data_IF_188942993902
#
_entry.id   IF_188942993902
#
_cell.length_a   1.000
_cell.length_b   1.000
_cell.length_c   1.000
_cell.angle_alpha   90.00
_cell.angle_beta   90.00
_cell.angle_gamma   90.00
#
_symmetry.space_group_name_H-M   'P 1'
#
loop_
_entity.id
_entity.type
_entity.pdbx_description
1 polymer ?
#
# COMPACT_ATOMS: atom_id res chain seq x y z
N UNK A 1 -13.90 38.85 2.96
CA UNK A 1 -14.53 37.24 3.19
C UNK A 1 -14.57 37.14 1.46
N UNK A 2 -14.03 36.23 1.02
CA UNK A 2 -13.68 35.69 -0.38
C UNK A 2 -14.83 34.81 -0.25
N UNK A 3 -15.82 34.46 -1.96
CA UNK A 3 -16.65 33.49 -2.40
C UNK A 3 -16.16 31.61 -2.28
N UNK A 4 -15.04 32.22 -2.24
CA UNK A 4 -14.18 30.57 -2.11
C UNK A 4 -14.35 30.05 -0.83
N UNK A 5 -14.17 30.68 0.25
CA UNK A 5 -14.57 30.09 1.36
C UNK A 5 -15.51 29.38 1.66
N UNK A 6 -17.01 29.98 1.63
CA UNK A 6 -18.41 29.75 1.79
C UNK A 6 -18.37 28.56 0.86
N UNK A 7 -17.69 28.20 -0.25
CA UNK A 7 -17.95 27.28 -0.98
C UNK A 7 -17.10 26.17 0.02
N UNK A 8 -16.00 26.07 0.23
CA UNK A 8 -14.95 24.78 0.78
C UNK A 8 -15.91 24.48 2.06
N UNK A 9 -16.61 25.20 2.95
CA UNK A 9 -17.22 25.24 4.12
C UNK A 9 -18.44 24.16 4.11
N UNK A 10 -19.45 24.30 2.77
CA UNK A 10 -20.43 23.58 2.49
C UNK A 10 -20.12 22.20 2.16
N UNK A 11 -19.29 22.12 1.55
CA UNK A 11 -18.43 20.42 1.04
C UNK A 11 -18.68 19.54 1.98
N UNK A 12 -17.58 19.84 2.87
CA UNK A 12 -17.26 19.28 4.34
C UNK A 12 -18.63 19.23 5.18
N UNK A 13 -19.41 19.39 5.42
CA UNK A 13 -20.75 19.59 5.95
C UNK A 13 -21.84 18.34 5.80
N UNK A 14 -21.53 18.60 4.23
CA UNK A 14 -22.40 17.01 3.37
C UNK A 14 -21.82 15.49 3.42
N UNK A 15 -20.48 15.68 3.57
CA UNK A 15 -19.75 14.76 3.41
C UNK A 15 -19.73 14.02 4.91
N UNK A 16 -19.43 14.98 5.64
CA UNK A 16 -19.59 14.31 7.36
C UNK A 16 -21.41 13.88 7.46
N UNK A 17 -22.08 14.00 7.26
CA UNK A 17 -23.72 14.10 7.00
C UNK A 17 -24.32 12.63 6.84
N UNK A 18 -23.44 11.89 5.94
CA UNK A 18 -24.14 10.03 5.49
C UNK A 18 -23.01 9.11 6.64
N UNK A 19 -22.29 9.67 7.62
CA UNK A 19 -22.02 8.65 8.28
C UNK A 19 -22.63 8.04 9.36
N UNK A 20 -23.69 8.69 9.96
CA UNK A 20 -24.56 8.43 11.32
C UNK A 20 -25.74 8.21 11.40
N UNK A 21 -26.30 7.73 10.50
CA UNK A 21 -27.86 7.32 10.20
C UNK A 21 -28.03 6.25 10.32
N UNK A 22 -27.73 5.38 11.75
CA UNK A 22 -28.25 3.91 12.20
C UNK A 22 -29.39 4.02 11.83
N UNK A 23 -30.42 3.30 11.34
CA UNK A 23 -31.95 2.77 11.03
C UNK A 23 -31.97 2.13 12.42
N UNK A 24 -33.40 2.18 12.97
CA UNK A 24 -33.87 1.88 13.99
C UNK A 24 -34.51 0.65 14.29
N UNK A 25 -33.64 -0.65 15.05
CA UNK A 25 -34.23 -2.27 14.76
C UNK A 25 -35.02 -2.02 15.45
N UNK A 26 -36.23 -2.38 14.78
CA UNK A 26 -37.62 -2.48 15.05
C UNK A 26 -37.80 -4.23 15.43
N UNK A 27 -37.17 -4.64 17.25
CA UNK A 27 -37.72 -5.99 17.61
C UNK A 27 -39.18 -6.42 17.13
N UNK A 28 -39.38 -6.88 15.80
CA UNK A 28 -40.58 -7.82 16.29
C UNK A 28 -40.12 -9.56 16.62
N UNK A 29 -40.86 -9.94 17.40
CA UNK A 29 -40.79 -11.18 18.13
C UNK A 29 -41.86 -11.98 17.09
N UNK A 30 -41.22 -13.36 16.98
CA UNK A 30 -41.84 -14.50 16.57
C UNK A 30 -42.64 -14.75 14.84
N UNK A 31 -41.44 -14.91 14.41
CA UNK A 31 -42.22 -16.36 12.87
C UNK A 31 -41.05 -17.33 12.86
N UNK A 32 -41.59 -18.49 12.97
CA UNK A 32 -41.24 -19.79 12.69
C UNK A 32 -40.41 -20.09 11.50
N UNK A 33 -39.23 -20.32 11.50
CA UNK A 33 -38.38 -21.00 10.33
C UNK A 33 -38.77 -21.51 9.17
N UNK A 34 -39.24 -21.00 8.17
CA UNK A 34 -39.75 -21.71 7.14
C UNK A 34 -38.61 -22.70 6.39
N UNK A 35 -38.79 -24.24 6.37
CA UNK A 35 -37.90 -25.24 6.49
C UNK A 35 -37.27 -24.79 4.53
N UNK A 36 -38.57 -24.17 3.64
CA UNK A 36 -38.53 -24.49 2.67
C UNK A 36 -36.99 -23.35 2.13
N UNK A 37 -36.32 -22.57 2.77
CA UNK A 37 -35.10 -21.43 2.82
C UNK A 37 -33.47 -21.56 2.85
N UNK A 38 -34.31 -23.05 3.61
CA UNK A 38 -32.65 -23.74 3.43
C UNK A 38 -32.11 -24.78 2.62
N UNK A 39 -33.17 -25.17 2.12
CA UNK A 39 -32.63 -26.07 0.95
C UNK A 39 -32.07 -25.79 -0.37
N UNK A 40 -32.69 -24.02 -0.94
CA UNK A 40 -32.54 -23.23 -2.29
C UNK A 40 -30.94 -22.46 -1.65
N UNK A 41 -30.51 -22.53 -0.51
CA UNK A 41 -29.03 -22.35 0.14
C UNK A 41 -28.33 -23.20 -0.15
N UNK A 42 -28.20 -24.22 0.14
CA UNK A 42 -27.58 -25.48 -0.09
C UNK A 42 -27.52 -25.61 -1.64
N UNK A 43 -28.25 -25.76 -2.59
CA UNK A 43 -28.29 -26.24 -4.19
C UNK A 43 -27.79 -24.88 -4.26
N UNK A 44 -27.40 -23.47 -4.44
CA UNK A 44 -26.56 -22.83 -4.51
C UNK A 44 -25.70 -22.67 -4.30
N UNK A 45 -24.84 -22.73 -2.97
CA UNK A 45 -23.34 -23.05 -2.33
C UNK A 45 -23.51 -24.23 -3.11
N UNK A 46 -24.28 -25.58 -3.33
CA UNK A 46 -23.29 -26.79 -4.18
C UNK A 46 -22.97 -26.71 -5.81
N UNK A 47 -24.14 -25.53 -6.13
CA UNK A 47 -23.52 -24.79 -7.85
C UNK A 47 -22.69 -24.22 -7.82
N UNK A 48 -22.43 -22.98 -6.74
CA UNK A 48 -21.08 -22.50 -6.75
C UNK A 48 -19.86 -22.95 -6.66
N UNK A 49 -19.83 -24.13 -6.02
CA UNK A 49 -18.56 -24.80 -5.38
C UNK A 49 -18.72 -25.68 -7.05
N UNK A 50 -19.32 -26.48 -7.94
CA UNK A 50 -19.30 -27.17 -9.29
C UNK A 50 -18.59 -26.14 -10.12
N UNK A 51 -18.93 -24.65 -9.90
CA UNK A 51 -18.64 -23.98 -11.16
C UNK A 51 -16.98 -23.48 -10.87
N UNK A 52 -17.17 -23.73 -9.39
CA UNK A 52 -14.98 -23.29 -9.24
C UNK A 52 -14.41 -24.17 -9.29
N UNK A 53 -15.14 -25.58 -9.37
CA UNK A 53 -14.43 -26.58 -9.70
C UNK A 53 -13.81 -26.71 -11.33
N UNK A 54 -15.01 -26.20 -11.76
CA UNK A 54 -14.61 -26.41 -13.26
C UNK A 54 -13.56 -25.03 -13.56
N UNK A 55 -13.46 -24.20 -13.11
CA UNK A 55 -12.64 -23.43 -13.43
C UNK A 55 -11.01 -23.38 -12.32
N UNK A 56 -11.20 -24.62 -11.68
CA UNK A 56 -9.80 -25.15 -11.04
C UNK A 56 -9.17 -25.61 -12.01
N UNK A 57 -9.83 -26.87 -13.05
CA UNK A 57 -9.52 -28.01 -13.52
C UNK A 57 -9.33 -27.48 -15.24
N UNK A 58 -9.14 -25.99 -15.48
CA UNK A 58 -9.11 -25.64 -16.79
C UNK A 58 -7.05 -25.81 -16.96
N UNK A 59 -6.66 -26.89 -17.84
CA UNK A 59 -4.87 -26.46 -18.04
C UNK A 59 -5.19 -25.47 -19.18
N UNK A 60 -4.95 -24.59 -18.47
CA UNK A 60 -4.06 -23.06 -18.92
C UNK A 60 -2.33 -23.47 -19.25
N UNK A 61 -2.51 -24.30 -20.42
CA UNK A 61 -1.03 -24.36 -20.59
C UNK A 61 -0.95 -22.64 -21.35
N UNK A 62 -0.63 -21.93 -20.50
CA UNK A 62 0.09 -20.45 -20.56
C UNK A 62 1.78 -20.75 -20.19
N UNK A 63 2.02 -20.09 -20.94
CA UNK A 63 3.78 -20.26 -20.70
C UNK A 63 3.54 -19.59 -19.62
N UNK A 64 4.09 -20.85 -18.48
CA UNK A 64 4.51 -20.17 -16.96
C UNK A 64 5.78 -18.88 -17.03
N UNK A 65 5.67 -17.88 -17.29
CA UNK A 65 6.72 -16.80 -16.92
C UNK A 65 7.34 -17.25 -15.64
N UNK A 66 8.32 -17.16 -16.01
CA UNK A 66 9.41 -17.68 -14.71
C UNK A 66 8.71 -16.81 -13.59
N UNK A 67 8.40 -16.66 -12.42
CA UNK A 67 7.98 -15.80 -11.16
C UNK A 67 9.34 -15.14 -11.07
N UNK A 68 9.56 -14.22 -11.21
CA UNK A 68 10.48 -13.43 -10.78
C UNK A 68 10.47 -12.99 -9.17
N UNK A 69 11.26 -13.16 -8.04
CA UNK A 69 11.34 -12.38 -6.97
C UNK A 69 11.97 -11.35 -6.60
N UNK A 70 11.00 -10.85 -6.44
CA UNK A 70 11.43 -9.01 -6.38
C UNK A 70 11.16 -8.60 -4.14
N UNK A 71 12.08 -7.44 -4.11
CA UNK A 71 11.61 -7.42 -2.51
C UNK A 71 11.47 -5.60 -3.08
N UNK A 72 10.92 -5.54 -1.82
CA UNK A 72 10.66 -4.40 -1.49
C UNK A 72 11.50 -3.09 -0.62
N UNK A 73 12.54 -2.55 -1.58
CA UNK A 73 13.47 -2.01 -0.74
C UNK A 73 13.17 -0.42 -0.61
N UNK A 74 13.96 -0.13 0.72
CA UNK A 74 13.91 1.30 1.21
C UNK A 74 15.41 1.53 1.78
N UNK A 75 15.74 2.86 1.28
CA UNK A 75 17.27 3.42 2.12
C UNK A 75 17.00 4.18 1.90
N UNK A 76 17.98 5.17 2.79
CA UNK A 76 18.23 6.79 2.84
C UNK A 76 19.40 7.11 2.14
N UNK A 77 19.65 8.36 1.59
CA UNK A 77 20.46 9.00 1.06
C UNK A 77 20.44 10.22 1.33
N UNK A 78 21.52 11.25 1.40
CA UNK A 78 21.92 12.24 0.94
C UNK A 78 20.80 13.26 0.29
N UNK A 79 20.54 14.33 0.90
CA UNK A 79 19.32 15.58 0.03
C UNK A 79 19.18 15.47 -1.56
N UNK A 80 20.58 15.34 -2.47
CA UNK A 80 21.00 15.30 -3.77
C UNK A 80 20.63 13.90 -3.74
N UNK A 81 20.76 12.75 -3.55
CA UNK A 81 19.96 11.17 -3.98
C UNK A 81 21.37 10.51 -4.36
N UNK A 82 22.63 11.44 -4.20
CA UNK A 82 23.73 10.53 -4.68
C UNK A 82 24.81 10.23 -4.37
N UNK A 83 24.33 10.06 -2.77
CA UNK A 83 25.21 9.33 -1.90
C UNK A 83 23.71 8.39 -0.94
N UNK A 84 24.18 7.40 -1.27
CA UNK A 84 23.37 6.03 -0.23
C UNK A 84 24.34 5.75 1.38
N UNK A 85 23.21 6.22 1.98
CA UNK A 85 23.89 6.15 3.68
C UNK A 85 23.78 4.62 3.94
N UNK A 86 24.48 4.54 4.57
CA UNK A 86 24.57 2.99 5.29
C UNK A 86 23.64 2.81 6.40
N UNK A 87 23.23 1.99 6.45
CA UNK A 87 21.88 1.43 7.39
C UNK A 87 22.53 1.14 9.13
N UNK A 88 23.54 1.63 9.30
CA UNK A 88 23.92 1.80 10.35
C UNK A 88 24.19 3.72 10.50
N UNK A 89 24.26 4.41 9.73
CA UNK A 89 24.62 5.49 9.70
C UNK A 89 23.67 6.28 10.35
N UNK A 90 23.78 7.19 11.48
CA UNK A 90 22.90 7.79 12.29
C UNK A 90 22.61 9.10 10.95
N UNK A 91 21.06 9.73 11.22
CA UNK A 91 20.64 10.44 10.73
C UNK A 91 21.24 11.65 11.75
N UNK A 92 20.77 12.93 11.02
CA UNK A 92 21.23 14.19 12.31
C UNK A 92 19.91 14.90 12.17
N UNK A 93 19.21 15.24 13.49
CA UNK A 93 18.63 15.93 13.62
C UNK A 93 18.27 17.16 12.53
N UNK A 94 17.41 17.27 11.85
CA UNK A 94 16.76 18.77 11.38
C UNK A 94 17.40 19.01 10.14
N UNK A 95 18.62 17.77 9.63
CA UNK A 95 19.17 17.33 7.99
C UNK A 95 18.30 16.74 7.44
N UNK A 96 17.92 17.24 6.35
CA UNK A 96 17.61 16.79 4.61
C UNK A 96 18.17 15.64 4.29
N UNK A 97 17.31 14.62 4.16
CA UNK A 97 17.50 13.47 3.56
C UNK A 97 16.26 12.69 2.44
N UNK A 98 17.14 12.09 1.78
CA UNK A 98 15.98 11.37 0.86
C UNK A 98 15.67 9.82 1.47
N UNK A 99 14.40 9.50 1.75
CA UNK A 99 13.81 7.91 1.80
C UNK A 99 13.91 7.60 0.55
N UNK A 100 14.47 6.75 -0.30
CA UNK A 100 14.17 6.39 -1.23
C UNK A 100 13.91 4.50 -1.28
N UNK A 101 12.85 4.67 -2.25
CA UNK A 101 12.08 3.14 -2.53
C UNK A 101 12.12 2.81 -3.59
N UNK A 102 12.34 1.39 -3.80
CA UNK A 102 12.07 0.47 -4.94
C UNK A 102 11.74 -1.27 -5.16
N UNK A 103 11.32 -1.13 -6.27
CA UNK A 103 11.74 -2.72 -6.12
C UNK A 103 11.99 -3.43 -6.85
N UNK A 104 12.83 -4.20 -6.49
CA UNK A 104 14.42 -4.95 -6.91
C UNK A 104 14.35 -6.60 -6.97
N UNK A 105 14.93 -7.11 -7.71
CA UNK A 105 15.34 -8.61 -7.82
C UNK A 105 16.79 -8.73 -6.68
N UNK A 106 17.43 -7.41 -6.33
CA UNK A 106 18.34 -7.58 -5.42
C UNK A 106 17.94 -7.06 -4.26
N UNK A 107 17.36 -7.46 -3.09
CA UNK A 107 17.47 -7.25 -1.55
C UNK A 107 18.83 -6.43 -1.17
N UNK A 108 18.32 -4.97 -0.63
CA UNK A 108 19.23 -4.31 -0.23
C UNK A 108 18.16 -3.26 0.73
N UNK A 109 18.81 -2.68 1.71
CA UNK A 109 18.10 -1.81 2.46
C UNK A 109 17.72 -2.02 3.84
N UNK A 110 16.79 -0.62 4.47
CA UNK A 110 16.60 -0.94 6.14
C UNK A 110 15.98 -1.65 5.82
N UNK A 111 15.49 -2.40 7.18
CA UNK A 111 15.00 -3.01 8.09
C UNK A 111 14.47 -4.63 8.35
N UNK A 112 14.00 -5.30 8.76
CA UNK A 112 14.40 -6.61 9.21
C UNK A 112 13.34 -7.54 8.73
N UNK A 113 12.33 -6.92 7.36
CA UNK A 113 11.35 -7.38 7.33
C UNK A 113 11.26 -8.30 5.78
N UNK A 114 11.95 -9.19 5.78
CA UNK A 114 12.41 -9.49 4.17
C UNK A 114 11.60 -10.60 3.72
N UNK A 115 10.40 -9.97 3.58
CA UNK A 115 9.38 -10.65 2.66
C UNK A 115 9.19 -10.02 1.16
N UNK A 116 9.49 -11.12 0.13
CA UNK A 116 9.17 -10.71 -1.48
C UNK A 116 8.00 -9.96 -1.58
N UNK A 117 8.14 -9.12 -2.43
CA UNK A 117 6.71 -8.52 -3.26
C UNK A 117 5.90 -9.12 -3.85
N UNK A 118 4.89 -8.96 -3.05
CA UNK A 118 3.39 -9.96 -3.81
C UNK A 118 3.23 -9.69 -5.43
N UNK A 119 4.30 -10.10 -6.45
CA UNK A 119 4.20 -10.08 -7.87
C UNK A 119 2.86 -10.72 -8.16
N UNK A 120 2.97 -11.41 -7.53
CA UNK A 120 1.15 -12.41 -7.74
C UNK A 120 0.35 -11.97 -7.48
N UNK A 121 -0.15 -11.03 -7.27
CA UNK A 121 -0.84 -10.04 -7.16
C UNK A 121 -1.58 -8.88 -8.39
N UNK A 122 -0.20 -9.19 -9.12
CA UNK A 122 -0.11 -8.11 -10.29
C UNK A 122 -0.87 -8.88 -11.49
N UNK A 123 -0.89 -10.33 -11.27
CA UNK A 123 -0.85 -11.20 -12.59
C UNK A 123 -1.87 -10.52 -13.66
N UNK A 124 -3.00 -10.26 -13.42
CA UNK A 124 -4.12 -10.05 -14.23
C UNK A 124 -3.86 -8.42 -14.59
N UNK A 125 -2.97 -7.50 -13.82
CA UNK A 125 -2.47 -6.17 -14.68
C UNK A 125 -1.38 -6.68 -15.71
N UNK A 126 -0.62 -7.41 -15.34
CA UNK A 126 0.51 -8.08 -16.41
C UNK A 126 0.34 -8.79 -17.60
N UNK A 127 -1.26 -8.83 -17.97
CA UNK A 127 -1.62 -9.37 -18.74
C UNK A 127 -1.76 -8.40 -20.45
N UNK A 128 -2.11 -7.01 -19.93
CA UNK A 128 -2.62 -6.17 -20.93
C UNK A 128 -1.16 -5.15 -20.78
N UNK A 129 -0.38 -5.00 -19.38
CA UNK A 129 0.73 -3.98 -19.29
C UNK A 129 2.36 -4.41 -18.61
N UNK A 130 3.01 -4.11 -19.68
CA UNK A 130 4.52 -4.38 -19.82
C UNK A 130 5.37 -3.59 -18.51
N UNK A 131 4.46 -2.31 -18.20
CA UNK A 131 4.74 -1.54 -16.89
C UNK A 131 3.51 -0.91 -15.87
N UNK A 132 3.46 -1.25 -14.98
CA UNK A 132 2.48 -0.92 -13.98
C UNK A 132 3.17 0.06 -13.05
N UNK A 133 1.88 1.39 -12.76
CA UNK A 133 1.86 2.53 -12.10
C UNK A 133 1.60 2.10 -10.52
N UNK A 134 2.41 2.02 -9.61
CA UNK A 134 2.34 1.92 -8.17
C UNK A 134 2.19 3.14 -7.78
N UNK A 135 1.33 3.33 -6.45
CA UNK A 135 1.53 4.25 -5.45
C UNK A 135 2.10 4.18 -4.30
N UNK A 136 2.92 5.20 -4.62
CA UNK A 136 3.76 4.95 -2.70
C UNK A 136 3.56 5.96 -1.82
N UNK A 137 3.37 5.86 -0.86
CA UNK A 137 2.67 6.74 0.31
C UNK A 137 3.64 6.65 1.81
N UNK A 138 4.12 7.33 2.22
CA UNK A 138 5.10 8.09 3.75
C UNK A 138 4.11 8.82 4.78
N UNK A 139 3.80 8.16 5.87
CA UNK A 139 3.93 8.95 7.05
C UNK A 139 4.79 8.40 8.22
N UNK A 140 4.63 9.69 9.13
CA UNK A 140 5.70 9.51 10.17
C UNK A 140 5.43 10.70 11.27
N UNK A 141 5.73 10.37 12.18
CA UNK A 141 5.93 11.46 13.34
C UNK A 141 6.56 11.83 13.94
N UNK A 142 7.92 10.99 13.70
CA UNK A 142 9.32 11.30 13.83
C UNK A 142 10.27 12.28 13.08
N UNK A 143 9.40 12.03 11.67
CA UNK A 143 10.15 13.21 10.69
C UNK A 143 9.39 14.14 9.88
N UNK A 144 9.50 15.10 9.51
CA UNK A 144 9.00 16.26 8.94
C UNK A 144 9.02 15.72 7.37
N UNK A 145 7.83 15.94 7.06
CA UNK A 145 7.40 15.33 5.48
C UNK A 145 6.91 16.36 4.92
N UNK A 146 6.69 18.04 5.80
CA UNK A 146 6.43 18.91 4.84
C UNK A 146 6.51 19.37 3.66
N UNK A 147 7.82 18.85 3.44
CA UNK A 147 8.74 19.53 2.20
C UNK A 147 8.60 18.76 1.18
N UNK A 148 7.78 17.76 1.15
CA UNK A 148 7.67 16.28 0.52
C UNK A 148 6.01 16.08 -0.39
N UNK A 149 5.94 15.44 -1.47
CA UNK A 149 4.56 15.16 -1.51
C UNK A 149 4.93 13.60 -0.95
N UNK A 150 3.76 13.72 -0.23
CA UNK A 150 3.57 12.25 0.83
C UNK A 150 3.31 10.94 -0.10
N UNK A 151 3.07 11.32 -1.45
CA UNK A 151 2.00 10.16 -2.17
C UNK A 151 3.23 10.43 -3.89
N UNK A 152 3.60 9.26 -3.90
CA UNK A 152 4.57 9.00 -5.32
C UNK A 152 4.24 8.15 -6.11
N UNK A 153 4.63 8.09 -7.25
CA UNK A 153 4.36 6.81 -8.20
C UNK A 153 5.92 6.37 -8.93
N UNK A 154 5.71 5.11 -8.91
CA UNK A 154 6.66 3.98 -8.82
C UNK A 154 6.51 3.37 -9.83
N UNK A 155 7.26 3.04 -11.13
CA UNK A 155 6.68 2.42 -12.45
C UNK A 155 7.38 1.16 -12.08
N UNK A 156 6.58 -0.11 -12.14
CA UNK A 156 6.96 -0.99 -12.25
C UNK A 156 6.95 -2.21 -13.51
N UNK A 157 8.30 -2.58 -14.11
CA UNK A 157 7.94 -3.15 -15.81
C UNK A 157 7.96 -4.80 -15.32
N UNK A 158 7.07 -5.35 -16.04
CA UNK A 158 6.66 -6.75 -15.89
C UNK A 158 8.01 -7.85 -15.60
N UNK A 159 9.47 -7.15 -16.52
CA UNK A 159 10.22 -7.85 -15.82
C UNK A 159 11.73 -6.39 -15.73
N UNK A 160 12.37 -7.20 -14.44
CA UNK A 160 13.41 -6.36 -13.88
C UNK A 160 12.88 -5.54 -12.89
N UNK A 161 13.67 -4.04 -12.48
CA UNK A 161 13.32 -3.43 -11.39
C UNK A 161 12.58 -2.62 -11.78
N UNK A 162 12.14 -2.00 -10.90
CA UNK A 162 11.25 -0.81 -10.82
C UNK A 162 12.22 0.59 -10.81
N UNK A 163 11.84 1.85 -11.25
CA UNK A 163 11.92 3.03 -11.04
C UNK A 163 12.46 3.55 -9.53
N UNK A 164 13.61 4.20 -8.89
CA UNK A 164 13.88 4.95 -7.79
C UNK A 164 12.69 6.01 -7.69
N UNK A 165 12.09 5.94 -6.41
CA UNK A 165 11.33 7.34 -5.74
C UNK A 165 11.73 7.50 -5.10
N UNK A 166 12.02 8.84 -4.28
CA UNK A 166 12.67 9.86 -2.85
C UNK A 166 12.02 10.47 -2.53
N UNK A 167 11.26 10.28 -1.55
CA UNK A 167 10.80 10.92 -0.19
C UNK A 167 11.63 12.21 0.28
N UNK A 168 11.70 13.59 0.50
CA UNK A 168 12.00 14.42 1.34
C UNK A 168 12.12 14.28 3.09
N UNK A 169 12.75 14.06 3.65
CA UNK A 169 12.67 14.20 4.99
C UNK A 169 13.30 14.29 5.93
N UNK A 170 13.00 15.26 6.81
CA UNK A 170 13.91 15.75 7.66
C UNK A 170 13.49 14.92 9.57
N UNK A 171 14.87 14.34 10.05
CA UNK A 171 14.14 14.10 11.32
C UNK A 171 13.84 15.19 12.13
N UNK A 172 12.72 15.12 12.75
CA UNK A 172 12.10 16.33 14.18
C UNK A 172 12.54 15.52 15.87
N UNK A 173 12.83 14.40 15.92
CA UNK A 173 13.11 13.62 16.75
C UNK A 173 14.43 14.23 17.44
N UNK A 174 14.75 14.63 18.68
CA UNK A 174 15.99 14.96 19.48
C UNK A 174 17.06 13.59 18.80
N UNK A 175 16.38 12.91 19.29
CA UNK A 175 17.84 11.40 19.70
C UNK A 175 16.70 10.37 20.14
N UNK A 176 16.99 9.23 19.11
CA UNK A 176 16.98 7.93 19.49
C UNK A 176 16.30 6.96 17.91
N UNK A 177 15.28 6.35 18.13
CA UNK A 177 14.81 5.61 17.20
C UNK A 177 14.08 6.60 16.38
N UNK A 178 13.81 6.70 15.07
CA UNK A 178 12.58 7.36 14.12
C UNK A 178 11.99 6.52 13.56
N UNK A 179 10.69 6.50 13.05
CA UNK A 179 10.66 5.30 12.14
C UNK A 179 9.23 6.12 11.36
N UNK A 180 9.53 5.31 9.85
CA UNK A 180 8.75 6.14 8.94
C UNK A 180 7.85 4.65 8.11
N UNK A 181 6.42 4.86 8.18
CA UNK A 181 5.37 4.26 7.09
C UNK A 181 5.62 4.30 6.46
N UNK A 182 6.02 3.30 5.49
CA UNK A 182 5.67 3.14 3.84
C UNK A 182 5.09 2.24 3.34
N UNK A 183 3.58 2.73 2.63
CA UNK A 183 2.96 1.30 1.79
C UNK A 183 3.05 1.63 0.49
N UNK A 184 2.69 0.65 -0.13
CA UNK A 184 2.64 0.41 -1.80
C UNK A 184 1.23 -0.16 -1.74
N UNK A 185 0.66 0.78 -3.27
CA UNK A 185 -1.22 0.18 -3.55
C UNK A 185 -0.56 0.23 -5.07
N UNK A 186 -1.51 -0.52 -5.30
CA UNK A 186 -1.75 -0.97 -6.99
C UNK A 186 -3.76 -0.63 -6.71
N UNK A 187 -4.17 0.23 -7.36
CA UNK A 187 -5.41 1.02 -7.90
C UNK A 187 -6.02 1.03 -6.48
N UNK A 188 -5.74 1.15 -5.65
CA UNK A 188 -5.87 1.76 -4.05
C UNK A 188 -6.40 0.38 -3.28
N UNK A 189 -5.69 -0.67 -4.07
CA UNK A 189 -5.61 -2.05 -2.59
C UNK A 189 -4.02 -1.70 -2.63
N UNK A 190 -3.77 -1.86 -0.96
CA UNK A 190 -2.49 -2.34 -0.23
C UNK A 190 -1.85 -3.57 -0.60
N UNK A 191 -0.51 -3.41 -1.45
CA UNK A 191 0.14 -4.91 -1.68
C UNK A 191 1.11 -5.19 -0.57
N UNK A 192 1.70 -3.71 -0.14
CA UNK A 192 2.77 -4.06 0.79
C UNK A 192 2.82 -2.77 2.03
N UNK A 193 3.51 -2.97 3.11
CA UNK A 193 3.78 -2.36 3.96
C UNK A 193 5.09 -2.23 4.95
N UNK A 194 6.06 -1.71 5.03
CA UNK A 194 7.07 -2.03 5.79
C UNK A 194 7.57 -0.39 6.54
N UNK A 195 7.54 -0.82 7.97
CA UNK A 195 8.37 -0.21 8.97
C UNK A 195 9.85 0.15 8.78
N UNK A 196 10.03 1.67 8.28
CA UNK A 196 11.67 2.00 8.38
C UNK A 196 12.20 3.09 9.32
N UNK A 197 13.21 1.98 10.22
CA UNK A 197 13.98 2.49 10.96
C UNK A 197 14.97 3.28 10.66
N UNK A 198 15.19 4.29 11.44
CA UNK A 198 16.53 5.18 11.36
C UNK A 198 16.61 5.42 13.04
N UNK A 199 18.13 5.73 13.49
CA UNK A 199 19.24 6.43 14.32
C UNK A 199 18.81 7.67 14.42
N UNK A 200 18.83 8.30 14.72
CA UNK A 200 19.13 9.55 14.94
C UNK A 200 19.39 10.07 16.13
N UNK A 201 20.13 11.29 15.52
CA UNK A 201 21.37 12.00 16.90
C UNK A 201 21.14 13.45 16.79
N UNK A 202 21.42 14.23 17.46
CA UNK A 202 21.70 15.87 17.08
C UNK A 202 23.05 16.62 16.77
#
# INVERSE_FOLDING_TARGET
>A
DSPAAAFMRRTLSDVLGYAFAKPPVKCEEDSEPETGVLVEKEELLAKASREYKVYADSPMRGEETPMITRYFNTFFSDETGEEVLSDREPLIQGRSYRLCVEINTEQRGLGKDISPFPDGALKEAWRDQETISLTVTISSHDFDLTLTDRVLYLDLPRTGNSSVVGFRVSPCLSEGRGTIQVDVFYRGYKLQSKLVEAYIVT
#
